data_IF_926263788322
#
_entry.id   IF_926263788322
#
_cell.length_a   1.000
_cell.length_b   1.000
_cell.length_c   1.000
_cell.angle_alpha   90.00
_cell.angle_beta   90.00
_cell.angle_gamma   90.00
#
_symmetry.space_group_name_H-M   'P 1'
#
loop_
_entity.id
_entity.type
_entity.pdbx_description
1 polymer ?
#
# COMPACT_ATOMS: atom_id res chain seq x y z
N UNK A 1 2.09 -16.31 -9.25
CA UNK A 1 2.20 -16.88 -7.48
C UNK A 1 3.93 -16.00 -7.59
N UNK A 2 4.03 -14.98 -6.68
CA UNK A 2 5.56 -14.65 -6.12
C UNK A 2 6.14 -15.57 -5.35
N UNK A 3 7.05 -15.69 -5.59
CA UNK A 3 8.11 -16.90 -4.83
C UNK A 3 8.36 -16.04 -2.94
N UNK A 4 8.48 -17.18 -2.39
CA UNK A 4 8.67 -16.46 -0.99
C UNK A 4 9.88 -14.99 -0.68
N UNK A 5 11.10 -15.39 -1.28
CA UNK A 5 11.50 -14.33 -1.27
C UNK A 5 11.31 -12.90 -1.93
N UNK A 6 10.49 -13.20 -3.18
CA UNK A 6 9.88 -12.16 -3.76
C UNK A 6 9.17 -11.19 -2.85
N UNK A 7 7.91 -11.95 -2.22
CA UNK A 7 7.45 -11.58 -1.17
C UNK A 7 7.88 -10.95 0.19
N UNK A 8 9.08 -11.41 0.52
CA UNK A 8 9.05 -10.41 1.05
C UNK A 8 10.18 -9.45 0.74
N UNK A 9 10.43 -9.39 -0.38
CA UNK A 9 11.06 -8.21 -1.07
C UNK A 9 10.23 -7.07 -0.77
N UNK A 10 9.29 -7.62 -1.67
CA UNK A 10 7.96 -6.60 -1.65
C UNK A 10 7.65 -6.20 -0.69
N UNK A 11 7.44 -7.17 0.22
CA UNK A 11 6.78 -6.35 1.93
C UNK A 11 7.29 -5.61 2.57
N UNK A 12 9.04 -5.46 1.92
CA UNK A 12 9.94 -4.64 2.70
C UNK A 12 9.52 -3.29 2.60
N UNK A 13 9.83 -3.85 0.63
CA UNK A 13 9.92 -2.31 -0.38
C UNK A 13 8.83 -1.29 0.42
N UNK A 14 7.17 -2.12 0.51
CA UNK A 14 6.47 -1.29 1.19
C UNK A 14 6.39 -1.15 2.40
N UNK A 15 6.85 -1.32 3.44
CA UNK A 15 7.94 -1.02 4.88
C UNK A 15 8.27 0.26 4.84
N UNK A 16 9.43 0.27 3.74
CA UNK A 16 10.24 1.10 3.55
C UNK A 16 9.74 2.41 2.67
N UNK A 17 8.54 2.13 1.89
CA UNK A 17 7.73 3.47 1.09
C UNK A 17 6.85 3.88 2.30
N UNK A 18 5.83 3.44 3.15
CA UNK A 18 5.54 3.53 4.48
C UNK A 18 6.66 4.31 4.99
N UNK A 19 7.86 4.22 5.72
CA UNK A 19 8.12 4.62 6.47
C UNK A 19 9.05 6.25 5.92
N UNK A 20 9.20 6.14 4.82
CA UNK A 20 9.42 7.17 4.16
C UNK A 20 8.42 8.57 3.95
N UNK A 21 7.37 7.78 3.93
CA UNK A 21 6.40 8.67 3.87
C UNK A 21 5.60 9.45 5.15
N UNK A 22 5.94 8.86 6.71
CA UNK A 22 5.73 9.23 7.71
C UNK A 22 6.98 10.29 7.70
N UNK A 23 7.74 9.66 7.60
CA UNK A 23 9.50 11.17 7.52
C UNK A 23 8.90 12.06 6.87
N UNK A 24 8.66 11.85 6.04
CA UNK A 24 7.57 13.45 4.40
C UNK A 24 6.57 13.87 5.76
N UNK A 25 6.12 13.56 7.05
CA UNK A 25 4.56 14.06 7.27
C UNK A 25 3.59 13.30 6.86
N UNK A 26 3.18 12.59 5.83
CA UNK A 26 2.25 12.16 5.71
C UNK A 26 1.29 10.84 6.09
N UNK A 27 0.78 11.13 6.61
CA UNK A 27 -0.32 9.89 7.56
C UNK A 27 -0.36 8.80 6.24
N UNK A 28 -0.17 7.41 6.43
CA UNK A 28 -0.51 6.71 5.37
C UNK A 28 -1.87 5.79 6.35
N UNK A 29 -3.01 5.50 5.80
CA UNK A 29 -4.33 4.92 6.58
C UNK A 29 -3.85 3.81 6.54
N UNK A 30 -4.09 2.77 7.88
CA UNK A 30 -3.79 1.40 7.78
C UNK A 30 -4.66 0.47 6.53
N UNK A 31 -5.54 1.00 6.19
CA UNK A 31 -6.37 -0.04 4.98
C UNK A 31 -5.46 0.58 3.25
N UNK A 32 -4.72 1.03 3.38
CA UNK A 32 -3.91 1.69 2.26
C UNK A 32 -2.61 0.61 2.42
N UNK A 33 -1.92 0.64 3.83
CA UNK A 33 -1.00 -0.65 4.54
C UNK A 33 -1.28 -2.02 3.78
N UNK A 34 -2.54 -2.47 4.20
CA UNK A 34 -3.19 -3.37 4.13
C UNK A 34 -2.91 -3.98 3.17
N UNK A 35 -3.34 -2.92 1.90
CA UNK A 35 -3.99 -3.06 0.33
C UNK A 35 -2.59 -3.41 -0.54
N UNK A 36 -1.38 -2.60 0.16
CA UNK A 36 -0.23 -2.97 -0.15
C UNK A 36 0.78 -3.95 0.02
N UNK A 37 0.10 -4.61 1.15
CA UNK A 37 1.02 -5.99 1.84
C UNK A 37 -0.11 -7.08 1.19
N UNK A 38 -0.93 -7.09 0.85
CA UNK A 38 -1.59 -8.13 0.03
C UNK A 38 -1.45 -8.02 -1.30
N UNK A 39 -1.03 -6.83 -1.89
CA UNK A 39 -0.49 -7.06 -3.22
C UNK A 39 1.27 -7.92 -3.04
N UNK A 40 1.55 -7.49 -2.20
CA UNK A 40 3.29 -7.80 -1.84
C UNK A 40 2.85 -9.41 -1.68
N UNK A 41 1.97 -9.67 -1.19
CA UNK A 41 2.20 -11.27 -0.72
C UNK A 41 1.20 -11.97 -2.09
N UNK A 42 1.02 -10.83 -2.93
CA UNK A 42 0.66 -12.02 -4.58
C UNK A 42 -1.32 -12.08 -4.01
N UNK A 43 -1.52 -11.38 -3.15
CA UNK A 43 -2.84 -12.02 -2.94
C UNK A 43 -4.15 -11.10 -4.08
N UNK A 44 -3.20 -9.77 -4.56
CA UNK A 44 -4.52 -9.12 -5.45
C UNK A 44 -3.22 -8.77 -6.57
N UNK A 45 -3.22 -8.64 -7.42
CA UNK A 45 -2.63 -7.64 -8.74
C UNK A 45 -2.17 -6.12 -7.79
N UNK A 46 -0.79 -6.18 -8.39
CA UNK A 46 -0.11 -4.96 -8.00
C UNK A 46 -1.14 -3.94 -8.34
N UNK A 47 -1.60 -3.54 -9.81
CA UNK A 47 -2.24 -2.90 -10.25
C UNK A 47 -3.49 -2.59 -9.32
N UNK A 48 -4.24 -3.65 -9.09
CA UNK A 48 -5.87 -3.65 -8.16
C UNK A 48 -5.45 -2.93 -6.94
N UNK A 49 -4.29 -3.21 -6.24
CA UNK A 49 -3.72 -2.83 -5.05
C UNK A 49 -3.30 -0.68 -5.05
N UNK A 50 -2.51 -0.98 -6.21
CA UNK A 50 -2.31 0.81 -6.73
C UNK A 50 -4.12 1.31 -6.86
N UNK A 51 -4.83 1.08 -7.53
CA UNK A 51 -6.10 1.27 -8.08
C UNK A 51 -6.98 1.50 -6.49
N UNK A 52 -7.15 0.59 -5.89
CA UNK A 52 -7.89 0.81 -4.76
C UNK A 52 -7.03 1.59 -3.83
N UNK A 53 -5.67 1.92 -3.59
CA UNK A 53 -4.94 3.33 -3.24
C UNK A 53 -5.75 4.37 -3.73
N UNK A 54 -5.42 4.52 -4.71
CA UNK A 54 -5.80 5.94 -5.51
C UNK A 54 -8.07 6.29 -5.05
N UNK A 55 -8.19 4.83 -4.73
CA UNK A 55 -9.98 5.11 -4.65
C UNK A 55 -9.88 5.87 -2.99
N UNK A 56 -9.29 5.16 -2.21
CA UNK A 56 -9.58 5.35 -1.22
C UNK A 56 -8.70 6.96 -0.69
N UNK A 57 -7.87 7.23 -1.34
CA UNK A 57 -7.35 8.06 -1.33
C UNK A 57 -8.51 9.88 -1.65
N UNK A 58 -9.01 9.69 -2.89
CA UNK A 58 -10.06 10.39 -3.35
C UNK A 58 -11.16 10.51 -2.44
N UNK A 59 -11.74 9.26 -1.94
CA UNK A 59 -13.03 9.17 -0.89
C UNK A 59 -12.16 9.86 0.24
N UNK A 60 -11.51 9.40 1.03
CA UNK A 60 -10.84 10.47 1.96
C UNK A 60 -10.54 12.14 1.48
N UNK A 61 -10.13 12.15 0.36
CA UNK A 61 -10.07 13.86 0.34
C UNK A 61 -11.65 14.24 0.46
N UNK A 62 -12.90 13.89 -0.57
CA UNK A 62 -14.08 14.24 -0.24
C UNK A 62 -14.59 14.44 1.02
N UNK A 63 -14.32 13.46 1.86
CA UNK A 63 -15.05 12.97 2.85
C UNK A 63 -14.50 13.67 4.15
N UNK A 64 -12.85 14.32 3.81
CA UNK A 64 -12.14 15.25 5.31
C UNK A 64 -12.56 16.46 4.63
N UNK A 65 -13.84 16.92 3.51
CA UNK A 65 -14.30 17.91 3.73
C UNK A 65 -15.60 18.13 4.25
#
# INVERSE_FOLDING_TARGET
MSSEQETRRNLKAVENAVAQQRLEGLAVPPEVIEDLQRAARGEIAIEDGIKMTYQRFAYGEIRGR
#
